data_IF_066670774814
#
_entry.id   IF_066670774814
#
_cell.length_a   1.000
_cell.length_b   1.000
_cell.length_c   1.000
_cell.angle_alpha   90.00
_cell.angle_beta   90.00
_cell.angle_gamma   90.00
#
_symmetry.space_group_name_H-M   'P 1'
#
loop_
_entity.id
_entity.type
_entity.pdbx_description
1 polymer ?
#
# COMPACT_ATOMS: atom_id res chain seq x y z
N UNK A 1 -8.96 1.06 29.80
CA UNK A 1 -9.25 -0.14 30.20
C UNK A 1 -9.48 -1.10 29.32
N UNK A 2 -8.59 -1.57 28.62
CA UNK A 2 -8.79 -2.63 27.55
C UNK A 2 -9.38 -3.90 27.96
N UNK A 3 -10.44 -4.31 27.51
CA UNK A 3 -11.50 -5.31 27.70
C UNK A 3 -11.10 -6.15 25.88
N UNK A 4 -10.33 -7.18 26.08
CA UNK A 4 -10.24 -8.45 25.11
C UNK A 4 -10.03 -9.48 25.44
N UNK A 5 -10.90 -10.39 24.84
CA UNK A 5 -11.22 -11.74 25.52
C UNK A 5 -9.80 -12.41 25.04
N UNK A 6 -9.15 -12.97 26.09
CA UNK A 6 -8.26 -13.79 26.41
C UNK A 6 -7.84 -14.39 24.99
N UNK A 7 -7.64 -14.81 24.10
CA UNK A 7 -6.91 -15.18 22.93
C UNK A 7 -6.62 -14.63 21.72
N UNK A 8 -7.32 -13.64 21.19
CA UNK A 8 -7.61 -13.09 19.99
C UNK A 8 -6.29 -12.56 19.28
N UNK A 9 -5.95 -13.29 18.52
CA UNK A 9 -4.86 -12.83 18.37
C UNK A 9 -4.83 -11.19 17.59
N UNK A 10 -3.66 -9.93 17.90
CA UNK A 10 -4.06 -9.09 17.48
C UNK A 10 -4.15 -8.93 15.76
N UNK A 11 -5.18 -8.47 15.42
CA UNK A 11 -5.62 -7.81 14.23
C UNK A 11 -5.21 -6.56 13.82
N UNK A 12 -3.84 -6.32 13.26
CA UNK A 12 -2.90 -5.53 12.60
C UNK A 12 -3.08 -5.12 11.30
N UNK A 13 -3.78 -4.64 10.92
CA UNK A 13 -4.40 -3.80 9.90
C UNK A 13 -3.27 -3.34 9.16
N UNK A 14 -2.91 -3.62 7.76
CA UNK A 14 -1.85 -3.39 6.65
C UNK A 14 -2.61 -1.99 5.97
N UNK A 15 -1.89 -1.12 6.17
CA UNK A 15 -2.51 0.00 4.78
C UNK A 15 -1.36 -0.14 3.17
N UNK A 16 -1.63 -0.31 2.85
CA UNK A 16 -1.38 0.04 1.07
C UNK A 16 -1.52 1.02 0.56
N UNK A 17 -0.57 1.98 0.51
CA UNK A 17 -0.31 3.26 -0.24
C UNK A 17 -0.45 3.41 -1.67
N UNK A 18 -0.75 4.35 -2.13
CA UNK A 18 -0.33 4.10 -3.52
C UNK A 18 0.18 5.73 -3.90
N UNK A 19 1.35 6.13 -4.16
CA UNK A 19 1.18 7.85 -3.50
C UNK A 19 2.07 8.31 -5.45
N UNK A 20 1.69 9.78 -5.73
CA UNK A 20 2.74 9.88 -7.04
C UNK A 20 3.72 10.77 -6.32
N UNK A 21 4.81 10.10 -6.86
CA UNK A 21 6.25 10.66 -6.08
C UNK A 21 6.43 11.97 -6.70
N UNK A 22 6.05 13.13 -7.35
CA UNK A 22 6.53 14.05 -8.27
C UNK A 22 5.54 15.02 -7.63
N UNK A 23 3.83 15.15 -7.05
CA UNK A 23 2.95 15.16 -6.25
C UNK A 23 3.04 15.57 -4.94
N UNK A 24 3.38 14.45 -4.56
CA UNK A 24 3.24 13.72 -3.27
C UNK A 24 2.15 13.73 -2.86
N UNK A 25 1.02 13.49 -4.22
CA UNK A 25 -0.43 12.91 -3.87
C UNK A 25 -0.48 11.50 -3.50
N UNK A 26 -1.54 11.23 -2.46
CA UNK A 26 -1.89 10.03 -2.34
C UNK A 26 -2.88 9.49 -3.44
N UNK A 27 -2.90 8.69 -4.24
CA UNK A 27 -3.78 7.88 -5.52
C UNK A 27 -4.74 7.16 -4.73
N UNK A 28 -4.08 6.53 -3.82
CA UNK A 28 -4.88 5.56 -3.04
C UNK A 28 -4.63 4.79 -1.61
N UNK A 29 -5.16 4.59 -1.08
CA UNK A 29 -4.94 3.80 0.58
C UNK A 29 -6.09 2.95 0.85
N UNK A 30 -5.59 1.32 0.73
CA UNK A 30 -6.31 0.19 1.19
C UNK A 30 -6.15 -0.01 2.21
N UNK A 31 -7.08 -0.90 3.03
CA UNK A 31 -6.86 -1.41 4.74
C UNK A 31 -6.87 -2.78 4.06
N UNK A 32 -5.69 -3.42 4.48
CA UNK A 32 -5.43 -5.21 4.34
C UNK A 32 -5.44 -5.82 5.50
N UNK A 33 -6.36 -6.85 5.44
CA UNK A 33 -6.42 -7.81 6.82
C UNK A 33 -5.81 -9.30 6.04
N UNK A 34 -5.00 -9.55 7.07
CA UNK A 34 -4.88 -10.99 7.15
C UNK A 34 -5.45 -12.47 7.24
N UNK A 35 -6.69 -11.77 7.73
CA UNK A 35 -8.20 -13.05 8.15
C UNK A 35 -9.19 -12.93 7.18
N UNK A 36 -9.14 -11.96 6.30
CA UNK A 36 -10.39 -12.21 5.58
C UNK A 36 -10.49 -13.41 4.37
N UNK A 37 -9.20 -14.02 3.90
CA UNK A 37 -8.67 -14.68 2.86
C UNK A 37 -7.68 -15.47 2.62
N UNK A 38 -7.96 -17.02 3.45
CA UNK A 38 -6.64 -17.79 3.36
C UNK A 38 -4.66 -17.44 4.06
N UNK A 39 -5.12 -16.12 4.87
CA UNK A 39 -3.80 -15.80 5.27
C UNK A 39 -3.06 -14.62 4.75
N UNK A 40 -1.76 -14.78 5.37
CA UNK A 40 -0.63 -13.47 4.22
C UNK A 40 -0.51 -13.78 2.74
N UNK A 41 -0.59 -15.12 2.39
CA UNK A 41 -0.52 -15.14 0.89
C UNK A 41 -1.75 -14.76 -0.08
N UNK A 42 -2.79 -15.03 0.96
CA UNK A 42 -4.04 -14.40 0.18
C UNK A 42 -4.24 -12.79 0.42
N UNK A 43 -4.18 -12.75 1.42
CA UNK A 43 -3.98 -10.97 1.47
C UNK A 43 -2.81 -10.27 0.40
N UNK A 44 -1.78 -10.55 0.36
CA UNK A 44 -0.67 -10.23 -0.59
C UNK A 44 -1.09 -10.79 -2.12
N UNK A 45 -2.17 -11.10 -2.49
CA UNK A 45 -2.70 -12.05 -3.49
C UNK A 45 -3.46 -10.57 -4.09
N UNK A 46 -4.37 -9.69 -3.11
CA UNK A 46 -5.26 -8.80 -4.03
C UNK A 46 -4.21 -7.26 -3.85
N UNK A 47 -2.88 -7.22 -3.70
CA UNK A 47 -2.01 -6.38 -4.30
C UNK A 47 -2.17 -5.73 -5.01
N UNK A 48 -1.49 -6.50 -6.29
CA UNK A 48 -1.93 -6.08 -7.38
C UNK A 48 -3.08 -5.68 -8.31
N UNK A 49 -4.42 -6.13 -7.79
CA UNK A 49 -5.34 -5.95 -7.79
C UNK A 49 -6.03 -4.66 -7.86
N UNK A 50 -5.67 -4.54 -6.10
CA UNK A 50 -5.64 -2.95 -5.86
C UNK A 50 -5.13 -2.10 -6.48
N UNK A 51 -3.46 -2.13 -6.78
CA UNK A 51 -3.06 -1.25 -7.55
C UNK A 51 -3.29 -0.85 -8.78
N UNK A 52 -3.97 -1.87 -9.82
CA UNK A 52 -4.47 -2.21 -11.10
C UNK A 52 -5.95 -1.24 -10.79
N UNK A 53 -6.25 -1.49 -10.16
CA UNK A 53 -7.78 -0.86 -10.01
C UNK A 53 -7.70 0.85 -9.79
N UNK A 54 -6.75 1.24 -8.89
CA UNK A 54 -6.38 2.43 -8.46
C UNK A 54 -5.52 3.14 -9.64
N UNK A 55 -4.66 2.95 -10.40
CA UNK A 55 -4.07 3.69 -11.66
C UNK A 55 -5.50 3.49 -12.87
N UNK A 56 -6.38 2.29 -12.92
CA UNK A 56 -7.43 2.82 -13.95
C UNK A 56 -8.34 3.63 -13.31
N UNK A 57 -8.48 4.06 -12.17
CA UNK A 57 -9.87 4.59 -11.47
C UNK A 57 -9.28 6.12 -11.91
N UNK A 58 -7.92 6.36 -11.09
CA UNK A 58 -7.33 7.70 -11.59
C UNK A 58 -6.58 7.87 -13.24
N UNK A 59 -6.52 7.17 -13.99
CA UNK A 59 -6.10 6.95 -15.03
C UNK A 59 -4.59 7.34 -15.50
N UNK A 60 -3.90 7.05 -14.67
CA UNK A 60 -2.38 7.01 -14.37
C UNK A 60 -1.87 5.61 -14.88
N UNK A 61 -0.97 6.03 -15.73
CA UNK A 61 -0.12 4.82 -16.66
C UNK A 61 1.82 5.06 -16.46
N UNK A 62 1.79 4.27 -15.20
CA UNK A 62 3.35 4.68 -14.53
C UNK A 62 4.18 4.39 -15.49
N UNK A 63 5.19 4.60 -16.15
CA UNK A 63 6.22 3.70 -17.04
C UNK A 63 7.30 2.87 -15.43
N UNK A 64 7.09 3.91 -13.76
CA UNK A 64 8.02 2.92 -12.51
C UNK A 64 7.22 3.05 -11.75
N UNK A 65 7.04 2.13 -11.02
CA UNK A 65 6.39 1.65 -9.59
C UNK A 65 7.57 1.32 -8.56
N UNK A 66 7.98 2.41 -7.59
CA UNK A 66 8.67 2.05 -6.47
C UNK A 66 8.03 1.46 -5.47
N UNK A 67 8.65 0.47 -4.83
CA UNK A 67 8.11 -0.40 -4.16
C UNK A 67 8.90 -0.40 -2.23
N UNK A 68 8.48 -0.34 -1.59
CA UNK A 68 8.57 -0.23 -0.14
C UNK A 68 9.51 -1.36 0.54
N UNK A 69 9.52 -2.40 -0.08
CA UNK A 69 10.31 -3.58 0.48
C UNK A 69 10.45 -4.61 -0.75
N UNK A 70 11.37 -5.55 -0.67
CA UNK A 70 11.76 -6.41 -1.78
C UNK A 70 10.90 -7.63 -2.23
N UNK A 71 9.71 -8.10 -0.97
CA UNK A 71 8.54 -9.28 -1.26
C UNK A 71 7.63 -8.15 -2.26
N UNK A 72 7.09 -6.64 -2.47
CA UNK A 72 6.75 -5.88 -3.06
C UNK A 72 6.77 -6.15 -4.63
N UNK A 73 8.43 -5.65 -4.93
CA UNK A 73 8.94 -6.16 -6.05
C UNK A 73 8.71 -7.31 -6.85
N UNK A 74 8.87 -8.62 -6.55
CA UNK A 74 8.71 -9.74 -6.35
C UNK A 74 7.64 -10.15 -6.71
N UNK A 75 6.74 -9.40 -5.65
CA UNK A 75 4.87 -9.62 -6.66
C UNK A 75 4.69 -9.16 -7.62
N UNK A 76 5.28 -7.57 -7.69
CA UNK A 76 4.48 -7.39 -8.65
C UNK A 76 5.35 -6.99 -10.25
N UNK A 77 6.86 -7.58 -10.18
CA UNK A 77 7.28 -7.40 -10.92
C UNK A 77 6.88 -9.05 -12.44
N UNK A 78 6.24 -9.86 -12.02
CA UNK A 78 5.52 -10.09 -13.07
C UNK A 78 4.18 -9.59 -13.98
N UNK A 79 3.51 -8.97 -13.26
CA UNK A 79 2.44 -7.73 -13.94
C UNK A 79 2.78 -7.11 -14.26
N UNK A 80 4.08 -6.41 -13.95
CA UNK A 80 4.65 -5.26 -13.89
C UNK A 80 5.37 -5.44 -15.94
N UNK A 81 6.54 -6.38 -15.93
CA UNK A 81 7.12 -6.80 -17.58
C UNK A 81 5.94 -7.13 -18.56
N UNK A 82 4.42 -7.50 -17.80
CA UNK A 82 2.77 -8.01 -18.89
C UNK A 82 3.09 -6.27 -18.96
N UNK A 83 3.16 -5.48 -18.30
CA UNK A 83 2.62 -4.15 -18.60
C UNK A 83 3.27 -3.04 -19.04
N UNK A 84 4.86 -3.70 -19.34
CA UNK A 84 6.01 -2.24 -19.71
C UNK A 84 6.27 -1.48 -18.86
N UNK A 85 5.87 -2.29 -17.60
CA UNK A 85 5.99 -1.30 -16.07
C UNK A 85 7.18 -1.75 -15.60
N UNK A 86 7.99 -0.68 -15.13
CA UNK A 86 9.15 -1.28 -14.30
C UNK A 86 9.33 -1.13 -12.95
N UNK A 87 9.30 -2.06 -12.01
CA UNK A 87 9.37 -2.13 -10.69
C UNK A 87 10.75 -2.03 -9.80
N UNK A 88 10.81 -1.40 -8.90
CA UNK A 88 11.88 -1.26 -8.35
C UNK A 88 12.25 -0.99 -7.20
N UNK A 89 12.38 -1.80 -6.20
CA UNK A 89 12.53 -2.27 -4.65
C UNK A 89 13.41 -0.59 -4.39
N UNK A 90 12.93 0.66 -3.60
CA UNK A 90 13.38 1.52 -2.57
C UNK A 90 13.53 1.39 -1.23
N UNK A 91 14.78 1.74 -0.67
CA UNK A 91 14.94 1.15 0.98
C UNK A 91 14.33 2.38 1.48
N UNK A 92 14.92 3.44 0.43
CA UNK A 92 14.61 5.13 0.92
C UNK A 92 12.82 5.44 -0.03
N UNK A 93 12.25 5.56 1.18
CA UNK A 93 11.08 6.31 1.13
C UNK A 93 10.46 7.30 2.19
N UNK A 94 11.35 7.68 2.71
CA UNK A 94 11.43 8.62 3.99
C UNK A 94 10.83 9.86 3.55
N UNK A 95 10.84 10.59 2.11
CA UNK A 95 9.94 11.43 2.15
C UNK A 95 8.16 11.44 1.88
N UNK A 96 7.93 10.04 1.75
CA UNK A 96 6.60 9.58 1.69
C UNK A 96 6.02 9.26 2.44
N UNK A 97 7.07 9.20 4.02
CA UNK A 97 6.66 8.40 5.00
C UNK A 97 6.73 9.62 5.73
N UNK A 98 7.25 10.28 5.67
CA UNK A 98 7.17 11.91 6.34
C UNK A 98 5.91 12.52 6.68
N UNK A 99 5.40 12.55 4.96
CA UNK A 99 3.88 13.04 4.86
C UNK A 99 2.70 12.21 5.40
N UNK A 100 3.16 10.66 5.37
CA UNK A 100 2.18 9.86 6.27
C UNK A 100 2.04 10.24 7.64
N UNK A 101 3.25 10.37 8.29
CA UNK A 101 3.63 10.69 9.85
C UNK A 101 2.87 12.23 9.89
N UNK A 102 2.98 13.06 9.08
CA UNK A 102 2.37 14.57 9.26
C UNK A 102 0.35 14.56 9.45
N UNK A 103 0.04 13.46 7.83
CA UNK A 103 -1.68 13.36 8.35
C UNK A 103 -1.43 12.34 9.11
N UNK A 104 -0.76 11.26 9.78
CA UNK A 104 -1.62 10.67 10.94
C UNK A 104 -1.81 11.72 11.95
N UNK A 105 -0.84 12.39 12.20
CA UNK A 105 -0.85 13.57 13.18
C UNK A 105 -1.36 14.91 13.41
N UNK A 106 -1.87 15.39 11.74
CA UNK A 106 -2.63 15.71 12.25
C UNK A 106 -4.00 16.16 12.69
N UNK A 107 -4.25 16.84 13.61
CA UNK A 107 -5.69 17.09 14.28
C UNK A 107 -6.68 16.73 13.29
N UNK A 108 -8.00 16.11 12.98
CA UNK A 108 -9.02 15.73 12.30
C UNK A 108 -9.69 17.50 12.41
N UNK A 109 -9.61 18.50 11.13
CA UNK A 109 -9.95 19.03 10.97
C UNK A 109 -11.08 20.18 11.35
N UNK A 110 -10.79 21.02 12.44
CA UNK A 110 -11.72 21.67 13.16
C UNK A 110 -12.42 22.81 12.09
N UNK A 111 -13.77 21.77 11.66
CA UNK A 111 -14.26 23.13 11.05
C UNK A 111 -15.59 23.74 12.17
#
# INVERSE_FOLDING_TARGET
MYTGEKNERPQIPYMLLLTDRESSFILGAQLLSVNDDGGWPGMMAKIPDHLMETLLKHKVRPTRIHVSTPWLEKLLDPPGRATDVYVEYREDMSAQMAVLGELLNSPPFQQ
#
